data_IF_123707768917
#
_entry.id   IF_123707768917
#
_cell.length_a   1.000
_cell.length_b   1.000
_cell.length_c   1.000
_cell.angle_alpha   90.00
_cell.angle_beta   90.00
_cell.angle_gamma   90.00
#
_symmetry.space_group_name_H-M   'P 1'
#
loop_
_entity.id
_entity.type
_entity.pdbx_description
1 polymer ?
#
# COMPACT_ATOMS: atom_id res chain seq x y z
N UNK A 1 -5.89 20.64 -14.31
CA UNK A 1 -6.79 19.75 -13.05
C UNK A 1 -5.50 18.83 -12.98
N UNK A 2 -5.10 18.53 -11.70
CA UNK A 2 -4.24 17.38 -11.77
C UNK A 2 -5.01 16.01 -12.14
N UNK A 3 -4.84 15.12 -13.15
CA UNK A 3 -6.07 13.84 -13.20
C UNK A 3 -5.15 13.05 -12.78
N UNK A 4 -6.24 12.38 -11.52
CA UNK A 4 -6.04 10.84 -10.99
C UNK A 4 -5.27 10.16 -11.19
N UNK A 5 -4.52 9.15 -11.00
CA UNK A 5 -3.73 8.08 -11.63
C UNK A 5 -4.91 7.18 -12.62
N UNK A 6 -5.83 6.85 -11.68
CA UNK A 6 -6.69 6.28 -12.26
C UNK A 6 -7.46 6.57 -13.35
N UNK A 7 -7.81 7.98 -13.64
CA UNK A 7 -8.75 8.79 -14.13
C UNK A 7 -8.87 7.90 -15.60
N UNK A 8 -9.87 8.08 -16.43
CA UNK A 8 -10.27 7.17 -17.49
C UNK A 8 -9.54 5.97 -18.03
N UNK A 9 -9.14 4.91 -16.66
CA UNK A 9 -8.87 3.83 -16.91
C UNK A 9 -9.77 2.76 -17.41
N UNK A 10 -10.03 1.81 -17.53
CA UNK A 10 -10.98 0.31 -17.55
C UNK A 10 -10.12 -0.51 -16.06
N UNK A 11 -10.79 -0.43 -15.16
CA UNK A 11 -10.47 -0.94 -14.59
C UNK A 11 -11.59 -2.39 -13.74
N UNK A 12 -12.90 -2.22 -14.27
CA UNK A 12 -13.80 -3.39 -13.83
C UNK A 12 -12.98 -4.10 -13.97
N UNK A 13 -12.57 -5.03 -15.09
CA UNK A 13 -11.83 -6.63 -14.57
C UNK A 13 -10.74 -6.60 -13.57
N UNK A 14 -10.45 -5.67 -12.89
CA UNK A 14 -9.43 -5.98 -12.20
C UNK A 14 -10.09 -5.17 -10.59
N UNK A 15 -10.88 -6.32 -9.83
CA UNK A 15 -11.09 -5.61 -8.45
C UNK A 15 -10.60 -4.79 -7.69
N UNK A 16 -8.58 -5.50 -7.45
CA UNK A 16 -7.76 -4.76 -6.46
C UNK A 16 -7.82 -3.47 -7.10
N UNK A 17 -7.31 -3.02 -8.38
CA UNK A 17 -6.95 -1.62 -8.98
C UNK A 17 -8.30 -0.87 -9.25
N UNK A 18 -9.48 -1.86 -9.14
CA UNK A 18 -10.91 -1.05 -8.72
C UNK A 18 -11.37 0.12 -7.78
N UNK A 19 -10.84 -1.11 -7.30
CA UNK A 19 -10.93 -0.64 -5.36
C UNK A 19 -10.00 0.24 -4.76
N UNK A 20 -8.48 0.07 -5.76
CA UNK A 20 -7.40 1.31 -5.35
C UNK A 20 -7.99 2.95 -6.03
N UNK A 21 -8.50 2.35 -7.29
CA UNK A 21 -9.08 3.81 -8.02
C UNK A 21 -10.10 4.71 -7.51
N UNK A 22 -11.42 3.87 -6.55
CA UNK A 22 -12.58 4.38 -6.20
C UNK A 22 -12.12 5.07 -5.00
N UNK A 23 -10.95 4.54 -4.48
CA UNK A 23 -10.35 5.55 -3.11
C UNK A 23 -9.13 6.50 -3.43
N UNK A 24 -8.72 7.01 -4.85
CA UNK A 24 -7.62 7.63 -4.56
C UNK A 24 -7.76 8.92 -4.63
N UNK A 25 -8.90 10.01 -4.92
CA UNK A 25 -9.40 11.28 -4.25
C UNK A 25 -9.45 11.09 -3.24
N UNK A 26 -10.21 10.36 -2.40
CA UNK A 26 -10.62 11.01 -0.96
C UNK A 26 -9.15 10.52 -0.08
N UNK A 27 -8.39 9.60 -0.58
CA UNK A 27 -6.85 9.15 0.29
C UNK A 27 -6.11 10.49 0.06
N UNK A 28 -6.22 11.00 -1.07
CA UNK A 28 -5.09 11.76 -1.42
C UNK A 28 -5.50 13.45 -1.06
N UNK A 29 -6.93 13.24 -0.97
CA UNK A 29 -7.15 14.41 -0.42
C UNK A 29 -7.39 14.62 1.25
N UNK A 30 -6.47 13.18 2.03
CA UNK A 30 -6.73 13.32 3.10
C UNK A 30 -8.21 13.18 3.89
N UNK A 31 -9.39 13.06 3.21
CA UNK A 31 -10.89 12.70 3.75
C UNK A 31 -10.59 11.07 4.08
N UNK A 32 -9.82 10.01 3.68
CA UNK A 32 -9.94 8.47 3.91
C UNK A 32 -8.61 8.24 3.72
N UNK A 33 -8.55 7.34 5.53
CA UNK A 33 -7.11 6.70 6.27
C UNK A 33 -7.51 5.70 5.19
N UNK A 34 -6.49 4.93 4.55
CA UNK A 34 -6.30 3.22 3.95
C UNK A 34 -4.89 2.88 4.32
N UNK A 35 -4.87 1.67 4.66
CA UNK A 35 -4.16 0.62 4.89
C UNK A 35 -4.06 -0.53 3.77
N UNK A 36 -3.46 -1.10 2.75
CA UNK A 36 -3.24 -2.17 1.72
C UNK A 36 -1.98 -3.13 2.81
N UNK A 37 -2.83 -4.24 3.33
CA UNK A 37 -2.21 -5.49 3.13
C UNK A 37 -2.52 -6.27 1.58
N UNK A 38 -0.70 -6.64 1.54
CA UNK A 38 -0.97 -7.95 0.35
C UNK A 38 0.41 -9.07 0.87
N UNK A 39 -0.04 -9.96 0.44
CA UNK A 39 0.52 -11.11 0.58
C UNK A 39 0.48 -11.98 -1.10
N UNK A 40 2.01 -11.70 -1.67
CA UNK A 40 1.96 -12.37 -2.94
C UNK A 40 3.54 -12.53 -3.76
N UNK A 41 4.16 -13.49 -4.80
CA UNK A 41 5.74 -13.42 -4.89
C UNK A 41 6.25 -12.23 -5.54
N UNK A 42 7.44 -12.09 -5.04
CA UNK A 42 7.95 -11.11 -5.94
C UNK A 42 8.54 -11.57 -7.27
N UNK A 43 9.30 -11.04 -8.15
CA UNK A 43 10.17 -11.55 -9.27
C UNK A 43 10.98 -12.03 -9.13
N UNK A 44 11.72 -12.87 -7.88
CA UNK A 44 12.23 -13.98 -7.51
C UNK A 44 11.54 -15.18 -7.24
N UNK A 45 10.27 -15.01 -7.37
CA UNK A 45 9.46 -16.17 -6.90
C UNK A 45 8.79 -16.32 -5.47
N UNK A 46 9.96 -15.44 -4.53
CA UNK A 46 9.66 -15.31 -3.10
C UNK A 46 8.47 -14.88 -2.69
N UNK A 47 8.06 -15.71 -2.04
CA UNK A 47 6.95 -15.23 -0.86
C UNK A 47 7.23 -13.93 0.26
N UNK A 48 6.22 -12.90 0.19
CA UNK A 48 6.45 -11.26 0.62
C UNK A 48 4.98 -11.26 0.67
N UNK A 49 5.08 -10.38 2.11
CA UNK A 49 3.95 -9.93 3.20
C UNK A 49 4.13 -8.64 3.59
N UNK A 50 3.25 -7.74 3.60
CA UNK A 50 3.14 -6.37 4.27
C UNK A 50 2.15 -5.67 4.07
N UNK A 51 2.07 -4.55 4.99
CA UNK A 51 1.18 -3.34 5.32
C UNK A 51 1.49 -2.03 4.37
N UNK A 52 0.59 -1.59 3.67
CA UNK A 52 1.51 0.11 2.57
C UNK A 52 0.46 0.56 3.41
N UNK A 53 0.68 2.19 3.75
CA UNK A 53 0.20 2.97 3.84
C UNK A 53 -0.11 3.50 2.06
N UNK A 54 -1.55 3.43 1.83
CA UNK A 54 -2.00 3.90 0.62
C UNK A 54 -1.81 5.47 0.25
N UNK A 55 -2.18 6.55 1.16
CA UNK A 55 -1.75 7.69 1.00
C UNK A 55 -0.06 8.06 1.04
N UNK A 56 0.78 7.26 1.48
CA UNK A 56 1.62 7.91 1.62
C UNK A 56 2.29 7.51 0.91
N UNK A 57 2.03 5.84 -0.09
CA UNK A 57 2.10 5.64 -1.56
C UNK A 57 2.11 6.33 -2.72
N UNK A 58 0.80 6.64 -2.37
CA UNK A 58 0.46 8.00 -3.68
C UNK A 58 1.39 9.30 -3.41
N UNK A 59 1.29 9.79 -2.60
CA UNK A 59 2.50 10.80 -2.20
C UNK A 59 3.85 11.30 -2.85
N UNK A 60 4.40 9.73 -2.79
CA UNK A 60 5.81 9.65 -2.84
C UNK A 60 6.15 8.90 -4.40
N UNK A 61 5.56 8.60 -4.62
CA UNK A 61 5.23 7.41 -6.00
C UNK A 61 4.34 7.86 -7.10
N UNK A 62 4.82 7.77 -8.45
CA UNK A 62 3.77 7.82 -9.62
C UNK A 62 2.95 6.61 -9.44
N UNK A 63 1.34 6.30 -9.53
CA UNK A 63 0.60 5.67 -9.64
C UNK A 63 0.16 4.98 -11.46
N UNK A 64 0.29 5.75 -11.80
CA UNK A 64 0.35 5.32 -13.51
C UNK A 64 0.34 4.08 -13.46
N UNK A 65 1.77 3.91 -13.19
CA UNK A 65 2.02 2.31 -14.26
C UNK A 65 1.43 1.21 -13.59
N UNK A 66 0.83 1.79 -12.24
CA UNK A 66 0.13 0.54 -11.51
C UNK A 66 -1.38 0.21 -12.57
N UNK A 67 -1.95 1.76 -12.12
CA UNK A 67 -3.40 1.84 -12.82
C UNK A 67 -3.11 1.10 -14.22
N UNK A 68 -2.29 0.95 -14.82
CA UNK A 68 -1.58 1.20 -16.24
C UNK A 68 -1.41 -0.70 -16.06
N UNK A 69 -1.41 -1.08 -15.53
CA UNK A 69 -0.72 -2.57 -15.22
C UNK A 69 0.51 -3.33 -15.80
N UNK A 70 0.95 -2.26 -15.53
CA UNK A 70 2.40 -2.31 -16.32
C UNK A 70 3.48 -2.34 -15.32
N UNK A 71 2.85 -2.48 -13.81
CA UNK A 71 3.90 -2.21 -12.04
C UNK A 71 2.64 -3.23 -11.69
N UNK A 72 3.12 -4.13 -10.70
CA UNK A 72 2.01 -4.69 -9.50
C UNK A 72 2.96 -3.86 -8.41
N UNK A 73 1.74 -3.94 -7.85
CA UNK A 73 1.74 -3.42 -6.06
C UNK A 73 2.18 -4.59 -5.58
N UNK A 74 3.39 -4.18 -5.02
CA UNK A 74 3.97 -5.45 -4.29
C UNK A 74 4.48 -4.57 -2.66
N UNK A 75 4.38 -5.27 -1.51
CA UNK A 75 5.07 -4.28 -0.36
C UNK A 75 7.07 -4.55 -0.67
N UNK A 76 7.15 -3.10 0.03
CA UNK A 76 8.85 -3.05 0.29
C UNK A 76 9.14 -2.83 1.29
N UNK A 77 10.51 -3.13 1.62
CA UNK A 77 11.17 -2.97 3.25
C UNK A 77 10.91 -1.66 3.73
N UNK A 78 10.23 -0.90 2.58
CA UNK A 78 10.00 0.83 3.57
C UNK A 78 8.65 1.06 3.70
N UNK A 79 7.60 -0.08 3.29
CA UNK A 79 6.39 0.24 3.71
C UNK A 79 6.19 -0.07 5.11
N UNK A 80 4.73 0.10 5.66
CA UNK A 80 4.33 0.35 7.20
C UNK A 80 4.60 -1.25 7.89
N UNK A 81 5.03 -2.49 7.05
CA UNK A 81 5.89 -3.69 7.30
C UNK A 81 5.86 -4.36 6.07
N UNK A 82 6.72 -5.27 6.31
CA UNK A 82 7.51 -5.99 4.83
C UNK A 82 7.74 -7.51 6.26
N UNK A 83 7.52 -8.48 5.16
CA UNK A 83 7.85 -9.52 5.02
C UNK A 83 8.37 -10.80 4.04
N UNK A 84 9.42 -11.22 4.34
CA UNK A 84 9.88 -12.07 3.00
C UNK A 84 9.95 -13.64 3.94
N UNK A 85 8.72 -14.36 3.24
CA UNK A 85 8.38 -16.10 3.83
C UNK A 85 9.57 -16.49 3.86
N UNK A 86 10.56 -16.48 2.68
CA UNK A 86 11.81 -17.63 2.28
C UNK A 86 13.13 -16.95 2.92
N UNK A 87 13.11 -16.15 3.36
CA UNK A 87 14.45 -15.32 3.66
C UNK A 87 14.12 -15.12 5.56
N UNK A 88 12.96 -15.09 5.59
CA UNK A 88 12.78 -14.16 7.29
C UNK A 88 12.52 -12.86 7.41
N UNK A 89 13.07 -11.88 6.50
CA UNK A 89 13.50 -11.24 6.39
C UNK A 89 12.12 -10.07 6.53
N UNK A 90 12.17 -9.29 7.64
CA UNK A 90 11.67 -8.37 8.09
C UNK A 90 11.59 -7.15 8.08
N UNK A 91 11.04 -6.16 7.73
CA UNK A 91 10.74 -4.81 8.45
C UNK A 91 9.52 -4.03 8.69
N UNK A 92 9.40 -3.08 9.62
CA UNK A 92 8.50 -2.37 10.31
C UNK A 92 8.85 -0.83 10.46
N UNK A 93 8.11 -0.04 9.64
CA UNK A 93 8.36 1.65 9.62
C UNK A 93 7.10 2.47 10.18
N UNK A 94 6.94 3.61 10.78
CA UNK A 94 5.86 4.46 10.64
C UNK A 94 5.99 5.62 9.39
N UNK A 95 5.10 5.99 9.07
CA UNK A 95 4.96 6.80 7.44
C UNK A 95 4.19 7.96 8.54
N UNK A 96 4.23 8.97 7.57
CA UNK A 96 3.54 10.28 8.08
C UNK A 96 1.82 10.28 9.00
N UNK A 97 1.09 9.54 8.13
CA UNK A 97 -0.16 8.92 8.77
C UNK A 97 -0.35 7.62 9.49
N UNK A 98 0.36 7.29 9.65
CA UNK A 98 0.56 6.01 10.69
C UNK A 98 1.72 5.79 11.39
N UNK A 99 1.39 5.67 12.75
CA UNK A 99 2.94 4.70 13.49
C UNK A 99 2.45 3.55 13.97
N UNK A 100 3.80 3.04 13.59
CA UNK A 100 3.83 1.55 14.48
C UNK A 100 3.94 1.09 15.61
N UNK A 101 3.33 0.51 16.16
CA UNK A 101 3.20 -0.01 17.32
C UNK A 101 3.87 -1.60 17.42
N UNK A 102 4.64 -2.48 18.22
CA UNK A 102 4.55 -3.87 17.93
C UNK A 102 4.09 -3.79 19.58
N UNK A 103 3.21 -5.08 19.67
CA UNK A 103 2.69 -5.41 20.43
C UNK A 103 2.97 -7.20 20.69
N UNK A 104 3.59 -7.68 21.75
CA UNK A 104 3.69 -9.30 21.98
C UNK A 104 2.77 -10.16 21.75
N UNK A 105 1.05 -9.57 22.25
CA UNK A 105 0.04 -10.11 22.06
C UNK A 105 -0.94 -10.26 21.23
N UNK A 106 -1.27 -9.04 20.60
CA UNK A 106 -1.52 -8.65 19.24
C UNK A 106 -1.13 -8.19 18.11
N UNK A 107 0.41 -8.42 18.34
CA UNK A 107 0.81 -8.74 16.95
C UNK A 107 1.37 -6.58 16.31
N UNK A 108 0.93 -6.78 15.16
CA UNK A 108 1.58 -5.26 14.62
C UNK A 108 0.19 -4.10 14.51
N UNK A 109 0.49 -3.28 15.66
CA UNK A 109 -1.09 -1.98 15.52
C UNK A 109 -0.29 -1.12 15.12
N UNK A 110 -1.19 -0.35 14.13
CA UNK A 110 -1.79 1.02 13.64
C UNK A 110 -2.31 1.85 14.06
N UNK A 111 -1.39 3.30 14.58
CA UNK A 111 -2.37 4.21 15.04
C UNK A 111 -2.35 4.78 14.13
N UNK A 112 -3.40 5.86 13.70
CA UNK A 112 -3.52 7.11 13.21
C UNK A 112 -2.69 8.47 13.17
N UNK A 113 -2.22 8.88 12.60
CA UNK A 113 -1.47 10.39 13.42
C UNK A 113 -2.54 11.32 13.76
N UNK A 114 -3.71 11.24 12.67
CA UNK A 114 -4.51 12.03 13.30
C UNK A 114 -5.55 12.01 14.13
N UNK A 115 -6.08 10.80 14.80
CA UNK A 115 -6.80 9.93 15.73
C UNK A 115 -5.87 9.57 17.06
#
# INVERSE_FOLDING_TARGET
TPFFASAGKDLAPFPFLRHLAAREEMVRNGKMSTIIFIRDKNQKGQEISGYIDYGHRLKIENFEPYFHRQKRLLPRPTDLSFFNWDTHHSAQNSSPNFQIIPDYEQGLLFKNTRD
#
